data_IF_878430363491
#
_entry.id   IF_878430363491
#
_cell.length_a   1.000
_cell.length_b   1.000
_cell.length_c   1.000
_cell.angle_alpha   90.00
_cell.angle_beta   90.00
_cell.angle_gamma   90.00
#
_symmetry.space_group_name_H-M   'P 1'
#
loop_
_entity.id
_entity.type
_entity.pdbx_description
1 polymer ?
#
# COMPACT_ATOMS: atom_id res chain seq x y z
N UNK A 1 14.94 -29.00 5.38
CA UNK A 1 13.56 -29.22 4.96
C UNK A 1 13.00 -29.41 3.56
N UNK A 2 12.59 -30.04 3.07
CA UNK A 2 11.89 -30.06 1.82
C UNK A 2 10.72 -29.09 1.82
N UNK A 3 10.75 -28.06 1.08
CA UNK A 3 9.99 -26.93 0.90
C UNK A 3 9.11 -27.79 -0.11
N UNK A 4 7.68 -27.53 -0.52
CA UNK A 4 6.67 -27.66 -1.63
C UNK A 4 7.18 -26.61 -2.55
N UNK A 5 6.94 -26.87 -3.47
CA UNK A 5 6.93 -26.23 -4.95
C UNK A 5 5.84 -26.23 -5.51
N UNK A 6 5.47 -25.19 -6.10
CA UNK A 6 4.48 -25.41 -6.95
C UNK A 6 3.61 -26.92 -7.67
N UNK A 7 5.10 -27.25 -8.46
CA UNK A 7 4.66 -28.45 -8.86
C UNK A 7 4.98 -30.19 -8.10
N UNK A 8 4.84 -29.69 -6.73
CA UNK A 8 4.81 -31.07 -5.73
C UNK A 8 3.72 -31.75 -6.03
N UNK A 9 3.83 -33.08 -6.14
CA UNK A 9 2.36 -33.59 -6.37
C UNK A 9 1.66 -33.70 -5.07
N UNK A 10 2.12 -33.17 -3.97
CA UNK A 10 0.76 -33.19 -2.84
C UNK A 10 0.11 -32.14 -2.55
N UNK A 11 0.79 -30.89 -3.06
CA UNK A 11 -0.29 -29.64 -3.01
C UNK A 11 -1.51 -29.56 -4.44
N UNK A 12 -0.42 -30.49 -5.62
CA UNK A 12 -2.00 -30.67 -6.83
C UNK A 12 -3.34 -31.60 -6.28
N UNK A 13 -2.35 -32.66 -5.21
CA UNK A 13 -3.54 -33.41 -4.33
C UNK A 13 -4.61 -32.56 -3.77
N UNK A 14 -3.65 -31.71 -2.93
CA UNK A 14 -4.41 -31.00 -1.78
C UNK A 14 -5.68 -30.58 -2.41
N UNK A 15 -5.16 -29.44 -3.63
CA UNK A 15 -5.65 -28.44 -4.28
C UNK A 15 -6.86 -29.34 -5.12
N UNK A 16 -6.58 -30.54 -5.67
CA UNK A 16 -7.61 -31.35 -5.89
C UNK A 16 -8.75 -32.17 -4.88
N UNK A 17 -8.59 -32.03 -4.05
CA UNK A 17 -9.57 -32.43 -2.87
C UNK A 17 -10.30 -31.59 -2.25
N UNK A 18 -9.73 -30.15 -2.41
CA UNK A 18 -10.08 -29.59 -1.72
C UNK A 18 -10.83 -28.71 -2.64
N UNK A 19 -10.81 -29.17 -4.16
CA UNK A 19 -12.18 -28.61 -5.60
C UNK A 19 -13.04 -29.48 -5.19
N UNK A 20 -13.02 -30.96 -5.27
CA UNK A 20 -13.81 -31.98 -5.01
C UNK A 20 -15.04 -31.69 -4.07
N UNK A 21 -13.90 -31.52 -2.67
CA UNK A 21 -14.95 -30.71 -1.73
C UNK A 21 -16.30 -29.94 -1.80
N UNK A 22 -15.39 -29.06 -2.19
CA UNK A 22 -16.22 -27.62 -2.76
C UNK A 22 -17.12 -28.02 -3.94
N UNK A 23 -16.78 -29.09 -4.66
CA UNK A 23 -18.06 -29.50 -5.56
C UNK A 23 -19.16 -30.12 -4.60
N UNK A 24 -18.87 -31.06 -4.08
CA UNK A 24 -19.48 -31.96 -3.31
C UNK A 24 -20.73 -31.05 -2.39
N UNK A 25 -20.32 -29.82 -1.75
CA UNK A 25 -20.96 -28.85 -1.06
C UNK A 25 -22.17 -27.97 -1.88
N UNK A 26 -21.54 -28.42 -3.27
CA UNK A 26 -22.58 -27.35 -4.61
C UNK A 26 -23.75 -28.38 -4.62
N UNK A 27 -23.96 -29.63 -4.09
CA UNK A 27 -24.83 -30.87 -4.04
C UNK A 27 -25.75 -30.19 -3.15
N UNK A 28 -25.46 -29.60 -2.03
CA UNK A 28 -26.01 -29.16 -1.23
C UNK A 28 -27.10 -27.63 -1.02
N UNK A 29 -28.21 -27.05 -0.75
CA UNK A 29 -28.86 -25.95 -1.10
C UNK A 29 -28.14 -24.93 -0.99
N UNK A 30 -26.75 -24.95 -0.38
CA UNK A 30 -25.91 -23.70 0.30
C UNK A 30 -25.16 -22.79 -0.51
N UNK A 31 -25.60 -22.26 -1.80
CA UNK A 31 -24.93 -21.27 -2.81
C UNK A 31 -24.03 -20.68 -2.48
N UNK A 32 -24.49 -19.99 -1.32
CA UNK A 32 -23.21 -18.78 -0.84
C UNK A 32 -22.18 -18.98 -0.28
N UNK A 33 -22.22 -20.65 0.57
CA UNK A 33 -21.16 -20.66 1.02
C UNK A 33 -20.01 -21.07 0.20
N UNK A 34 -20.78 -22.02 -0.88
CA UNK A 34 -19.51 -22.51 -2.32
C UNK A 34 -18.97 -21.14 -2.97
N UNK A 35 -19.62 -20.08 -2.69
CA UNK A 35 -18.96 -19.51 -3.60
C UNK A 35 -17.95 -18.78 -2.78
N UNK A 36 -18.07 -18.64 -1.55
CA UNK A 36 -16.94 -18.66 -0.55
C UNK A 36 -16.10 -19.24 -0.37
N UNK A 37 -15.94 -20.37 -0.59
CA UNK A 37 -15.15 -21.49 -0.25
C UNK A 37 -14.70 -21.26 -1.69
N UNK A 38 -15.35 -21.57 -2.91
CA UNK A 38 -14.60 -21.80 -4.66
C UNK A 38 -13.22 -20.60 -4.17
N UNK A 39 -13.64 -19.37 -3.64
CA UNK A 39 -13.42 -18.20 -4.26
C UNK A 39 -12.02 -18.46 -3.11
N UNK A 40 -12.28 -19.10 -1.79
CA UNK A 40 -10.88 -19.35 -0.74
C UNK A 40 -10.00 -20.44 -1.25
N UNK A 41 -10.32 -21.24 -2.11
CA UNK A 41 -9.93 -22.42 -3.28
C UNK A 41 -8.71 -21.65 -3.93
N UNK A 42 -9.30 -20.59 -4.61
CA UNK A 42 -8.60 -20.28 -5.96
C UNK A 42 -7.67 -19.03 -5.17
N UNK A 43 -7.96 -18.22 -4.08
CA UNK A 43 -7.10 -17.15 -3.54
C UNK A 43 -5.25 -18.02 -2.91
N UNK A 44 -6.18 -19.52 -2.19
CA UNK A 44 -4.79 -20.26 -1.60
C UNK A 44 -3.73 -20.54 -2.89
N UNK A 45 -4.79 -21.09 -4.29
CA UNK A 45 -3.64 -21.57 -5.10
C UNK A 45 -2.72 -20.58 -5.61
N UNK A 46 -3.59 -19.16 -6.35
CA UNK A 46 -2.88 -18.11 -6.66
C UNK A 46 -1.45 -17.88 -5.36
N UNK A 47 -2.21 -17.88 -4.44
CA UNK A 47 -0.97 -17.30 -3.32
C UNK A 47 -0.26 -18.14 -3.14
N UNK A 48 -0.04 -19.46 -3.49
CA UNK A 48 0.77 -20.87 -3.53
C UNK A 48 1.55 -20.73 -4.22
N UNK A 49 1.29 -20.54 -5.93
CA UNK A 49 2.02 -20.32 -6.90
C UNK A 49 2.42 -19.27 -6.80
N UNK A 50 2.41 -17.79 -6.29
CA UNK A 50 3.11 -16.97 -6.26
C UNK A 50 4.19 -17.02 -5.11
N UNK A 51 4.00 -18.07 -3.93
CA UNK A 51 4.82 -18.01 -2.86
C UNK A 51 6.01 -19.10 -3.99
N UNK A 52 5.65 -19.65 -4.17
CA UNK A 52 6.92 -20.63 -5.22
C UNK A 52 7.67 -20.16 -6.40
N UNK A 53 7.27 -18.83 -6.62
CA UNK A 53 7.60 -18.11 -7.72
C UNK A 53 8.91 -18.16 -7.87
N UNK A 54 9.92 -18.35 -8.77
CA UNK A 54 11.06 -17.77 -9.13
C UNK A 54 11.00 -16.10 -9.39
N UNK A 55 12.36 -16.39 -7.86
CA UNK A 55 12.43 -14.48 -7.88
C UNK A 55 11.57 -13.50 -7.10
N UNK A 56 10.53 -14.43 -6.42
CA UNK A 56 9.63 -13.49 -5.29
C UNK A 56 10.31 -12.99 -4.42
N UNK A 57 9.36 -11.70 -4.49
CA UNK A 57 10.19 -10.59 -3.03
C UNK A 57 9.09 -10.89 -1.66
N UNK A 58 9.94 -10.71 -0.57
CA UNK A 58 8.94 -10.95 0.53
C UNK A 58 8.21 -9.72 0.66
N UNK A 59 6.93 -9.45 0.94
CA UNK A 59 5.93 -8.54 0.65
C UNK A 59 5.86 -8.42 1.97
N UNK A 60 6.45 -7.05 2.75
CA UNK A 60 6.61 -6.84 4.30
C UNK A 60 5.88 -5.44 4.34
N UNK A 61 4.39 -5.49 5.36
CA UNK A 61 3.93 -4.61 5.17
C UNK A 61 4.16 -3.88 6.68
N UNK A 62 3.78 -1.98 6.85
CA UNK A 62 4.35 -1.01 8.24
C UNK A 62 2.60 -0.77 8.12
N UNK A 63 2.30 -1.09 9.08
CA UNK A 63 0.90 -0.93 10.03
C UNK A 63 1.06 -0.30 10.70
N UNK A 64 -0.27 0.78 11.17
CA UNK A 64 -0.67 1.49 12.30
C UNK A 64 -1.35 3.04 12.74
N UNK A 65 -1.79 3.20 13.35
CA UNK A 65 -2.68 4.80 13.12
C UNK A 65 -1.67 5.64 12.59
N UNK A 66 -2.28 6.64 12.31
CA UNK A 66 -1.61 8.02 12.29
C UNK A 66 -0.71 8.50 13.55
N UNK A 67 0.49 8.69 13.51
CA UNK A 67 1.38 9.23 14.07
C UNK A 67 1.58 7.75 15.72
N UNK A 68 1.49 6.85 14.82
CA UNK A 68 2.05 5.31 15.64
C UNK A 68 3.62 5.29 15.66
N UNK A 69 4.06 6.04 14.55
CA UNK A 69 5.71 5.82 14.32
C UNK A 69 5.76 5.01 13.27
N UNK A 70 5.16 4.83 12.57
CA UNK A 70 5.94 4.16 11.53
C UNK A 70 7.03 4.63 10.53
N UNK A 71 6.83 5.76 10.01
CA UNK A 71 8.12 6.66 9.39
C UNK A 71 9.55 6.71 9.73
N UNK A 72 9.44 6.77 11.55
CA UNK A 72 10.22 6.89 12.20
C UNK A 72 10.90 5.02 12.55
N UNK A 73 10.15 4.24 12.99
CA UNK A 73 10.60 2.67 12.75
C UNK A 73 11.34 2.65 11.55
N UNK A 74 10.80 2.83 10.36
CA UNK A 74 11.55 2.53 9.30
C UNK A 74 12.50 3.53 8.82
N UNK A 75 12.70 4.56 9.16
CA UNK A 75 13.82 5.40 9.04
C UNK A 75 15.31 4.52 10.32
N UNK A 76 14.58 4.03 11.11
CA UNK A 76 15.47 3.64 12.17
C UNK A 76 16.01 2.43 11.79
N UNK A 77 15.16 1.71 10.99
CA UNK A 77 15.47 0.08 10.44
C UNK A 77 15.89 0.25 9.04
N UNK A 78 15.82 0.88 7.82
CA UNK A 78 16.68 0.66 6.85
C UNK A 78 17.52 2.01 6.36
N UNK A 79 17.43 3.07 7.01
CA UNK A 79 18.30 4.08 6.95
C UNK A 79 19.30 5.14 8.00
N UNK A 80 19.68 3.93 8.81
CA UNK A 80 20.24 4.18 10.31
C UNK A 80 19.75 5.21 10.92
N UNK A 81 18.67 5.60 11.06
CA UNK A 81 17.86 6.79 12.11
C UNK A 81 17.62 7.88 11.17
N UNK A 82 18.59 8.00 9.84
CA UNK A 82 18.32 9.58 9.20
C UNK A 82 17.25 9.69 8.10
N UNK A 83 16.68 11.01 8.67
CA UNK A 83 14.81 11.06 8.68
C UNK A 83 14.68 11.49 7.22
N UNK A 84 14.96 10.26 6.53
CA UNK A 84 14.71 10.64 5.08
C UNK A 84 13.20 10.06 4.54
N UNK A 85 12.36 9.55 5.09
CA UNK A 85 10.84 8.74 5.16
C UNK A 85 10.02 10.42 6.02
N UNK A 86 9.61 11.19 4.89
CA UNK A 86 8.94 12.48 5.72
C UNK A 86 7.87 11.55 7.05
N UNK A 87 7.46 12.44 7.80
CA UNK A 87 6.70 12.17 8.97
C UNK A 87 5.37 12.58 8.93
N UNK A 88 4.50 11.66 8.22
CA UNK A 88 2.90 12.25 8.01
C UNK A 88 2.78 13.13 9.49
N UNK A 89 2.12 14.04 9.04
CA UNK A 89 1.26 14.49 10.23
C UNK A 89 -0.33 14.25 10.49
N UNK A 90 -0.88 14.13 9.34
CA UNK A 90 -1.98 14.22 9.01
C UNK A 90 -2.54 12.88 8.27
N UNK A 91 -3.19 12.28 8.44
CA UNK A 91 -4.33 11.17 7.57
C UNK A 91 -4.24 11.17 6.39
N UNK A 92 -4.66 12.66 5.87
CA UNK A 92 -4.71 13.29 4.37
C UNK A 92 -3.20 13.37 3.51
N UNK A 93 -2.78 13.62 4.06
CA UNK A 93 -1.12 13.32 3.16
C UNK A 93 -0.56 12.25 3.22
N UNK A 94 -0.52 11.09 4.09
CA UNK A 94 -0.13 9.73 3.83
C UNK A 94 -0.37 9.03 2.76
N UNK A 95 1.01 8.97 1.69
CA UNK A 95 0.95 7.90 0.24
C UNK A 95 1.75 6.71 0.63
N UNK A 96 0.89 6.10 0.29
CA UNK A 96 1.84 4.60 -0.16
C UNK A 96 3.51 4.83 -0.62
N UNK A 97 4.10 4.28 0.69
CA UNK A 97 5.52 4.80 -0.52
C UNK A 97 6.11 2.90 -0.14
N UNK A 98 6.73 2.57 -1.26
CA UNK A 98 6.81 1.37 -1.49
C UNK A 98 8.38 1.18 -1.77
N UNK A 99 9.16 0.10 -0.87
CA UNK A 99 10.77 0.01 -1.45
C UNK A 99 11.38 -0.88 -1.58
N UNK A 100 12.00 -0.79 -2.70
CA UNK A 100 12.67 -2.28 -3.38
C UNK A 100 14.24 -2.18 -3.51
N UNK A 101 14.74 -3.49 -3.76
CA UNK A 101 16.46 -2.92 -4.28
C UNK A 101 16.07 -3.25 -5.97
N UNK A 102 17.23 -2.28 -6.74
CA UNK A 102 17.62 -2.15 -7.78
C UNK A 102 19.15 -1.94 -7.54
N UNK A 103 19.50 -1.88 -8.62
CA UNK A 103 20.56 -1.83 -8.96
C UNK A 103 21.40 -0.10 -9.16
N UNK A 104 20.53 0.39 -9.19
CA UNK A 104 20.25 1.98 -9.44
C UNK A 104 19.74 2.93 -8.27
N UNK A 105 19.81 3.80 -7.27
CA UNK A 105 19.04 4.82 -7.16
C UNK A 105 17.81 5.41 -7.66
N UNK A 106 16.61 5.15 -7.55
CA UNK A 106 15.37 5.52 -8.10
C UNK A 106 14.35 5.84 -7.69
N UNK A 107 13.52 7.06 -7.85
CA UNK A 107 12.25 7.49 -7.35
C UNK A 107 11.10 6.95 -8.42
N UNK A 108 10.01 6.73 -8.34
CA UNK A 108 9.07 6.35 -9.30
C UNK A 108 8.09 7.07 -8.48
N UNK A 109 7.13 8.15 -8.59
CA UNK A 109 6.16 8.57 -8.19
C UNK A 109 4.80 8.30 -9.57
N UNK A 110 4.12 7.96 -8.69
CA UNK A 110 2.47 7.82 -9.38
C UNK A 110 1.52 8.48 -8.88
N UNK A 111 1.25 9.46 -9.85
CA UNK A 111 -0.11 10.13 -9.79
C UNK A 111 -1.31 9.42 -9.84
N UNK A 112 -2.66 10.07 -9.85
CA UNK A 112 -4.03 9.64 -9.59
C UNK A 112 -4.24 9.87 -11.17
N UNK A 113 -5.18 8.39 -11.61
CA UNK A 113 -5.36 8.74 -12.39
C UNK A 113 -6.96 9.71 -13.03
N UNK A 114 -7.14 10.27 -14.39
CA UNK A 114 -8.08 11.48 -14.45
C UNK A 114 -9.02 11.22 -14.16
N UNK A 115 -9.87 9.26 -14.29
CA UNK A 115 -10.73 9.10 -13.51
C UNK A 115 -11.20 8.98 -11.99
N UNK A 116 -9.49 8.45 -11.74
CA UNK A 116 -9.93 8.89 -10.15
C UNK A 116 -10.20 10.30 -9.30
N UNK A 117 -9.32 10.92 -9.91
CA UNK A 117 -9.50 12.67 -9.86
C UNK A 117 -10.66 13.10 -10.14
N UNK A 118 -11.67 12.50 -11.14
CA UNK A 118 -13.11 13.45 -11.57
C UNK A 118 -13.63 12.73 -10.45
N UNK A 119 -13.83 11.12 -9.77
CA UNK A 119 -14.46 10.69 -8.85
C UNK A 119 -14.41 11.80 -7.00
N UNK A 120 -12.43 12.05 -7.12
CA UNK A 120 -12.32 13.13 -6.01
C UNK A 120 -13.16 14.13 -6.03
N UNK A 121 -13.14 14.90 -7.27
CA UNK A 121 -13.57 16.56 -7.54
C UNK A 121 -15.50 16.09 -7.44
N UNK A 122 -16.31 14.97 -7.87
CA UNK A 122 -17.90 14.66 -7.32
C UNK A 122 -17.85 14.68 -5.73
N UNK A 123 -16.58 13.39 -5.23
CA UNK A 123 -16.81 13.53 -3.60
C UNK A 123 -17.11 15.10 -3.08
N UNK A 124 -15.88 15.96 -3.40
CA UNK A 124 -15.42 17.10 -2.55
C UNK A 124 -17.00 17.70 -3.11
N UNK A 125 -17.50 17.64 -4.11
CA UNK A 125 -19.05 18.67 -4.53
C UNK A 125 -19.78 18.33 -3.30
N UNK A 126 -19.69 17.26 -2.67
CA UNK A 126 -21.29 16.63 -1.82
C UNK A 126 -20.42 17.60 -0.37
N UNK A 127 -22.11 18.02 -0.29
CA UNK A 127 -21.94 18.75 1.38
C UNK A 127 -22.36 17.70 2.65
N UNK A 128 -20.97 17.54 3.14
CA UNK A 128 -21.54 15.94 3.96
C UNK A 128 -20.09 16.62 4.76
N UNK A 129 -20.67 15.81 6.08
CA UNK A 129 -19.51 15.58 7.13
C UNK A 129 -18.93 14.34 7.18
N UNK A 130 -18.95 13.66 6.60
CA UNK A 130 -18.34 12.75 6.15
C UNK A 130 -16.88 12.64 6.07
N UNK A 131 -15.96 11.91 6.04
CA UNK A 131 -14.70 12.14 6.23
C UNK A 131 -14.02 11.92 4.90
N UNK A 132 -14.86 11.30 4.24
CA UNK A 132 -14.18 10.88 2.48
C UNK A 132 -14.60 12.17 1.88
N UNK A 133 -15.70 13.08 2.15
CA UNK A 133 -16.14 14.37 1.28
C UNK A 133 -15.38 15.12 1.95
N UNK A 134 -15.31 15.81 3.13
CA UNK A 134 -14.41 16.65 3.78
C UNK A 134 -12.77 16.44 3.45
N UNK A 135 -12.43 15.55 2.99
CA UNK A 135 -11.18 14.98 2.82
C UNK A 135 -10.99 15.29 1.23
N UNK A 136 -11.46 15.01 0.08
CA UNK A 136 -11.64 15.53 -0.69
C UNK A 136 -11.54 16.85 -1.05
N UNK A 137 -12.41 17.76 -0.28
CA UNK A 137 -12.41 19.55 -0.62
C UNK A 137 -11.04 19.89 0.49
N UNK A 138 -10.57 19.10 1.15
CA UNK A 138 -8.89 19.75 1.37
C UNK A 138 -7.86 19.15 0.46
N UNK A 139 -7.76 18.22 -0.05
CA UNK A 139 -7.08 17.91 -1.05
C UNK A 139 -7.22 18.79 -2.73
N UNK A 140 -8.53 19.14 -2.97
CA UNK A 140 -8.77 20.20 -3.68
C UNK A 140 -8.03 21.71 -3.47
N UNK A 141 -8.93 22.15 -2.20
CA UNK A 141 -7.74 22.95 -1.39
C UNK A 141 -6.71 23.16 -1.22
N UNK A 142 -5.69 21.86 -1.17
CA UNK A 142 -4.03 22.47 -1.57
C UNK A 142 -3.68 22.34 -2.89
N UNK A 143 -4.65 21.58 -3.72
CA UNK A 143 -4.06 21.89 -4.78
C UNK A 143 -4.50 23.19 -5.09
N UNK A 144 -5.14 24.31 -4.84
CA UNK A 144 -5.60 25.32 -4.85
C UNK A 144 -4.10 26.18 -4.33
N UNK A 145 -4.26 26.19 -3.36
CA UNK A 145 -3.21 26.90 -2.42
C UNK A 145 -1.76 26.90 -2.97
N UNK A 146 -1.16 25.51 -3.36
CA UNK A 146 -0.61 25.18 -4.05
C UNK A 146 -0.14 25.76 -5.71
N UNK A 147 -1.21 26.58 -6.23
CA UNK A 147 -0.90 26.95 -7.44
C UNK A 147 -1.35 25.91 -8.63
N UNK A 148 -1.38 24.74 -8.11
CA UNK A 148 -0.51 22.91 -9.64
C UNK A 148 -2.14 23.09 -10.25
N UNK A 149 -1.61 23.06 -11.11
CA UNK A 149 -2.98 22.68 -12.22
C UNK A 149 -2.20 20.81 -12.51
N UNK A 150 -3.45 20.02 -11.96
CA UNK A 150 -3.10 18.50 -12.28
C UNK A 150 -3.07 17.70 -13.20
N UNK A 151 -3.89 18.24 -14.26
CA UNK A 151 -4.26 17.41 -15.48
C UNK A 151 -2.81 17.10 -16.21
N UNK A 152 -1.67 17.60 -16.65
CA UNK A 152 -0.56 17.32 -17.16
C UNK A 152 0.08 16.03 -16.24
N UNK A 153 0.38 16.38 -15.34
CA UNK A 153 0.85 14.86 -14.30
C UNK A 153 -0.42 14.11 -14.49
N UNK A 154 -1.95 14.08 -14.15
CA UNK A 154 -3.07 13.19 -14.09
C UNK A 154 -2.47 11.87 -15.67
N UNK A 155 -2.67 12.88 -16.56
CA UNK A 155 -2.26 12.23 -18.12
C UNK A 155 -1.00 11.79 -18.29
N UNK A 156 -0.03 11.99 -17.25
CA UNK A 156 1.27 11.17 -17.77
C UNK A 156 1.38 10.49 -16.84
N UNK A 157 0.74 10.05 -15.66
CA UNK A 157 0.55 9.05 -15.05
C UNK A 157 2.03 9.00 -13.78
N UNK A 158 2.84 8.73 -14.08
CA UNK A 158 4.07 8.77 -13.67
C UNK A 158 5.36 9.43 -13.95
N UNK A 159 6.17 9.50 -13.04
CA UNK A 159 7.24 10.32 -12.71
C UNK A 159 8.38 9.48 -12.45
N UNK A 160 10.05 9.39 -13.17
CA UNK A 160 10.93 8.54 -12.80
C UNK A 160 12.00 9.30 -12.67
N UNK A 161 12.87 9.39 -11.72
CA UNK A 161 14.11 10.78 -11.77
C UNK A 161 15.14 9.56 -10.91
N UNK A 162 16.36 9.60 -11.45
CA UNK A 162 17.67 9.40 -10.13
C UNK A 162 18.07 9.85 -8.95
N UNK A 163 18.39 9.45 -8.16
CA UNK A 163 19.21 10.54 -7.30
C UNK A 163 20.28 9.73 -6.43
N UNK A 164 21.60 10.71 -6.35
CA UNK A 164 22.85 10.13 -6.00
C UNK A 164 22.72 10.20 -4.01
N UNK A 165 22.39 11.26 -3.67
CA UNK A 165 22.38 11.47 -1.99
C UNK A 165 21.15 11.05 -1.80
N UNK A 166 21.49 10.62 -0.07
CA UNK A 166 19.97 10.44 0.41
C UNK A 166 19.54 12.18 0.53
N UNK A 167 20.10 13.28 0.98
CA UNK A 167 19.71 14.74 0.87
C UNK A 167 18.83 14.80 -0.49
N UNK A 168 19.33 14.77 -1.69
CA UNK A 168 18.42 14.75 -2.92
C UNK A 168 17.18 14.23 -3.02
N UNK A 169 17.27 12.62 -2.44
CA UNK A 169 16.15 11.49 -2.24
C UNK A 169 15.08 12.16 -0.83
N UNK A 170 15.83 12.71 -0.09
CA UNK A 170 14.39 13.56 1.43
C UNK A 170 13.68 14.96 0.68
N UNK A 171 15.09 15.59 -0.11
CA UNK A 171 14.26 16.60 -0.60
C UNK A 171 12.89 16.54 -1.77
N UNK A 172 13.37 15.54 -2.50
CA UNK A 172 11.99 14.76 -3.38
C UNK A 172 11.29 14.36 -2.49
N UNK A 173 11.08 13.59 -1.63
CA UNK A 173 10.20 13.28 -0.79
C UNK A 173 9.40 14.30 -0.25
N UNK A 174 9.99 15.44 0.40
CA UNK A 174 9.77 16.28 1.03
C UNK A 174 8.29 17.15 -0.12
N UNK A 175 8.84 17.04 -1.29
CA UNK A 175 8.08 18.12 -2.24
C UNK A 175 6.71 16.89 -2.73
N UNK A 176 7.11 15.86 -2.79
CA UNK A 176 5.56 14.98 -3.54
C UNK A 176 5.16 14.37 -2.51
N UNK A 177 5.59 14.01 -1.13
CA UNK A 177 4.70 12.76 0.40
C UNK A 177 4.67 13.98 1.36
N UNK A 178 5.52 14.94 1.41
CA UNK A 178 5.55 15.74 2.46
C UNK A 178 4.68 16.66 2.59
N UNK A 179 4.42 16.48 4.12
CA UNK A 179 2.66 17.61 4.57
C UNK A 179 2.40 18.63 3.87
N UNK A 180 3.72 19.36 3.56
CA UNK A 180 3.32 20.88 2.79
C UNK A 180 3.97 20.35 1.05
N UNK A 181 4.37 19.44 0.57
CA UNK A 181 4.86 18.96 -0.79
C UNK A 181 3.91 19.51 -1.44
N UNK A 182 4.74 20.30 -2.74
CA UNK A 182 4.03 20.82 -3.83
C UNK A 182 2.87 20.04 -4.13
N UNK A 183 3.04 18.52 -4.17
CA UNK A 183 2.54 17.58 -5.38
C UNK A 183 2.15 16.53 -4.80
N UNK A 184 2.29 16.92 -3.47
CA UNK A 184 1.89 15.52 -2.44
C UNK A 184 0.15 15.25 -2.85
N UNK A 185 -0.89 16.02 -2.86
CA UNK A 185 -2.02 16.09 -3.31
C UNK A 185 -2.72 15.82 -4.46
N UNK A 186 -1.62 15.25 -5.12
CA UNK A 186 -1.95 14.33 -7.13
C UNK A 186 -1.08 13.48 -6.93
N UNK A 187 -0.66 13.02 -5.39
CA UNK A 187 0.44 11.43 -5.57
C UNK A 187 -0.23 10.47 -5.28
N UNK A 188 -0.52 9.41 -5.59
CA UNK A 188 -1.09 8.04 -5.66
C UNK A 188 -0.31 7.54 -4.48
N UNK A 189 0.96 7.09 -4.97
CA UNK A 189 2.14 6.44 -4.90
C UNK A 189 3.40 6.61 -4.92
N UNK A 190 4.30 6.28 -4.29
CA UNK A 190 5.82 6.45 -3.91
C UNK A 190 6.55 5.39 -4.10
N UNK A 191 7.50 4.51 -5.26
CA UNK A 191 8.15 3.51 -5.10
C UNK A 191 9.67 4.02 -5.16
N UNK A 192 10.72 3.39 -3.80
CA UNK A 192 11.97 4.07 -4.20
C UNK A 192 12.47 2.39 -4.21
N UNK A 193 13.46 2.61 -5.56
CA UNK A 193 14.05 1.64 -5.75
C UNK A 193 16.13 2.12 -4.95
N UNK A 194 16.27 0.93 -4.72
CA UNK A 194 17.30 1.52 -3.42
C UNK A 194 18.65 0.46 -3.86
N UNK A 195 19.84 1.27 -4.25
CA UNK A 195 21.16 0.47 -4.42
C UNK A 195 21.66 -0.33 -3.22
N UNK A 196 20.76 -1.03 -2.26
CA UNK A 196 21.26 -1.89 -1.02
C UNK A 196 20.69 -2.82 -0.80
N UNK A 197 22.25 -4.18 -0.85
CA UNK A 197 21.70 -5.58 -1.02
C UNK A 197 20.90 -6.16 0.33
N UNK A 198 20.91 -4.94 1.50
CA UNK A 198 19.56 -5.61 2.41
C UNK A 198 18.33 -5.48 2.04
N UNK A 199 17.59 -5.06 0.94
CA UNK A 199 16.38 -4.67 0.01
C UNK A 199 16.38 -6.30 -0.96
N UNK A 200 17.36 -6.68 -1.30
CA UNK A 200 17.32 -7.88 -2.46
C UNK A 200 16.09 -8.52 -1.35
N UNK A 201 15.56 -9.38 -2.57
CA UNK A 201 14.32 -10.10 -2.68
C UNK A 201 13.25 -9.73 -1.78
N UNK A 202 13.26 -8.41 -0.96
CA UNK A 202 12.25 -8.14 0.03
C UNK A 202 11.36 -6.43 -0.94
N UNK A 203 10.37 -6.63 -0.60
CA UNK A 203 9.56 -4.96 -0.79
C UNK A 203 8.66 -4.90 0.34
N UNK A 204 9.17 -3.99 0.69
CA UNK A 204 8.58 -2.61 1.87
C UNK A 204 7.97 -2.00 1.85
N UNK A 205 6.18 -1.85 2.29
CA UNK A 205 5.70 -1.15 2.24
C UNK A 205 5.22 -0.26 3.63
N UNK A 206 5.32 1.58 3.28
CA UNK A 206 4.59 1.85 4.71
C UNK A 206 3.44 2.53 4.06
N UNK A 207 2.67 1.73 4.92
CA UNK A 207 0.85 1.98 4.29
C UNK A 207 0.66 3.64 4.93
N UNK A 208 -0.13 4.19 4.19
CA UNK A 208 -1.07 5.35 4.91
C UNK A 208 -1.95 4.74 6.04
N UNK A 209 -2.09 5.64 7.35
CA UNK A 209 -2.98 4.74 8.20
C UNK A 209 -4.43 4.50 7.36
N UNK A 210 -5.35 3.25 7.68
CA UNK A 210 -6.24 2.55 6.86
C UNK A 210 -7.45 3.39 7.08
N UNK A 211 -7.57 4.42 7.91
CA UNK A 211 -8.50 5.56 7.85
C UNK A 211 -8.55 6.95 6.98
N UNK A 212 -7.63 6.65 5.70
CA UNK A 212 -6.85 7.36 4.09
C UNK A 212 -8.49 7.79 3.96
N UNK A 213 -9.07 8.70 3.85
CA UNK A 213 -10.26 8.81 3.45
C UNK A 213 -10.45 8.85 1.91
N UNK A 214 -8.88 8.90 1.19
CA UNK A 214 -9.64 8.45 -0.08
C UNK A 214 -9.58 7.17 -0.23
N UNK A 215 -10.56 6.43 -0.76
CA UNK A 215 -10.72 5.30 -1.12
C UNK A 215 -10.25 4.94 -2.37
N UNK A 216 -9.29 4.87 -2.93
CA UNK A 216 -8.50 4.45 -3.77
C UNK A 216 -7.28 3.67 -2.93
N UNK A 217 -6.70 5.02 -1.78
CA UNK A 217 -5.36 4.61 -1.46
C UNK A 217 -5.89 3.47 -0.12
N UNK A 218 -7.26 3.69 0.34
CA UNK A 218 -7.74 2.69 0.97
C UNK A 218 -7.55 1.11 0.77
N UNK A 219 -8.48 1.30 -0.70
CA UNK A 219 -8.40 0.05 -1.43
C UNK A 219 -6.88 -0.73 -1.47
N UNK A 220 -5.77 0.61 -2.28
CA UNK A 220 -4.67 -0.12 -2.58
C UNK A 220 -3.96 -1.00 -0.70
N UNK A 221 -3.98 -0.20 0.10
CA UNK A 221 -3.90 -0.95 1.57
C UNK A 221 -3.96 -1.96 1.65
N UNK A 222 -5.54 -1.99 1.62
CA UNK A 222 -6.32 -3.12 1.74
C UNK A 222 -5.58 -4.41 0.63
N UNK A 223 -5.23 -4.56 -0.50
CA UNK A 223 -4.88 -5.19 -1.36
C UNK A 223 -3.63 -5.45 -1.22
N UNK A 224 -2.57 -4.36 -0.96
CA UNK A 224 -1.49 -5.07 -0.49
C UNK A 224 -1.37 -5.75 0.84
N UNK A 225 -2.11 -5.52 1.65
CA UNK A 225 -2.12 -5.90 3.15
C UNK A 225 -2.56 -7.86 3.12
N UNK A 226 -3.49 -8.02 1.81
CA UNK A 226 -3.93 -9.37 1.46
C UNK A 226 -3.10 -10.15 0.91
N UNK A 227 -2.04 -9.59 0.16
CA UNK A 227 -0.48 -10.19 -0.43
C UNK A 227 1.07 -10.01 0.68
N UNK A 228 0.74 -9.20 1.51
CA UNK A 228 1.66 -9.50 2.47
C UNK A 228 1.98 -10.62 3.38
N UNK A 229 3.41 -11.01 3.30
CA UNK A 229 3.39 -12.25 3.93
C UNK A 229 4.17 -11.89 5.36
N UNK A 230 4.79 -10.57 5.28
CA UNK A 230 4.75 -10.46 7.09
C UNK A 230 4.12 -8.76 7.02
N UNK A 231 3.46 -8.55 8.22
CA UNK A 231 3.18 -7.39 8.79
C UNK A 231 3.50 -6.89 10.14
N UNK A 232 4.23 -5.86 9.89
CA UNK A 232 4.71 -5.07 11.31
C UNK A 232 3.54 -3.95 11.77
N UNK A 233 2.85 -4.43 12.69
CA UNK A 233 1.70 -3.49 13.40
C UNK A 233 2.30 -2.37 14.44
N UNK A 234 2.39 -1.26 14.11
CA UNK A 234 2.59 -0.39 15.52
C UNK A 234 1.48 0.31 15.96
N UNK A 235 1.35 0.12 17.11
CA UNK A 235 0.41 1.02 18.03
C UNK A 235 1.05 2.09 19.16
N UNK A 236 0.38 2.85 19.92
CA UNK A 236 0.88 3.68 20.28
C UNK A 236 0.91 3.20 22.42
N UNK A 237 2.02 3.25 22.36
CA UNK A 237 2.39 2.01 23.98
C UNK A 237 1.21 3.10 24.68
N UNK A 238 0.79 4.29 24.50
CA UNK A 238 -0.57 5.20 25.47
C UNK A 238 -2.15 4.68 25.38
N UNK A 239 -2.17 4.15 24.04
CA UNK A 239 -3.55 3.46 24.12
C UNK A 239 -3.32 2.04 23.02
N UNK A 240 -2.72 1.25 23.31
CA UNK A 240 -2.27 -0.03 22.75
C UNK A 240 -3.72 -1.15 22.51
N UNK A 241 -3.95 -1.37 21.20
CA UNK A 241 -4.86 -2.34 20.60
C UNK A 241 -6.10 -1.14 20.95
N UNK A 242 -6.32 -0.07 20.47
CA UNK A 242 -7.54 0.57 20.95
C UNK A 242 -8.49 0.43 20.05
N UNK A 243 -9.80 0.08 20.06
CA UNK A 243 -10.75 0.39 19.18
C UNK A 243 -10.52 0.14 17.36
N UNK A 244 -10.05 1.62 16.90
CA UNK A 244 -9.28 1.96 15.84
C UNK A 244 -8.00 0.74 15.41
N UNK A 245 -7.31 0.21 16.54
CA UNK A 245 -6.37 -0.72 16.15
C UNK A 245 -7.43 -1.86 15.50
N UNK A 246 -8.50 -2.16 16.30
CA UNK A 246 -8.97 -3.58 15.80
C UNK A 246 -9.31 -3.55 14.96
N UNK A 247 -9.84 -2.31 14.70
CA UNK A 247 -10.69 -2.20 12.84
C UNK A 247 -9.60 -2.02 11.58
N UNK A 248 -8.56 -2.11 12.43
CA UNK A 248 -6.87 -2.51 11.24
C UNK A 248 -6.71 -3.54 11.26
N UNK A 249 -6.81 -4.91 11.54
CA UNK A 249 -6.47 -6.41 11.71
C UNK A 249 -7.76 -7.06 11.26
#
# INVERSE_FOLDING_TARGET
>A
MNLFTADDPRFEAFVGRTSQLADRIAETDNKNDLDAVKKLIANFKLKTEDFYRENRKLNIGVVGQVKAGKSSFLNTLLFDGKEILPKASTPKTATLTKMEYSDQNMIQIEYYSVEEWEVLQENASIDSDDEIYTSAKEILGMVRRNGLDPLPYLEKGKDEFSFDTYEDLTAALNNYVGEDGKFTPIIKAVTLYLNKEEFRGLSIVDTPGLNDPIASRTLRTKEFMEVCDVVFFLSQSGSFLDKSDWELL
#
